data_IF_324326852930
#
_entry.id   IF_324326852930
#
_cell.length_a   1.000
_cell.length_b   1.000
_cell.length_c   1.000
_cell.angle_alpha   90.00
_cell.angle_beta   90.00
_cell.angle_gamma   90.00
#
_symmetry.space_group_name_H-M   'P 1'
#
loop_
_entity.id
_entity.type
_entity.pdbx_description
1 polymer ?
#
# COMPACT_ATOMS: atom_id res chain seq x y z
N UNK A 1 -27.06 -19.78 -20.99
CA UNK A 1 -26.89 -18.25 -21.48
C UNK A 1 -26.24 -17.77 -20.02
N UNK A 2 -25.33 -17.16 -19.84
CA UNK A 2 -24.61 -16.53 -18.64
C UNK A 2 -25.54 -15.14 -19.00
N UNK A 3 -27.02 -14.70 -17.26
CA UNK A 3 -27.08 -13.51 -17.70
C UNK A 3 -26.06 -12.55 -17.43
N UNK A 4 -25.88 -11.51 -18.40
CA UNK A 4 -25.53 -9.72 -18.24
C UNK A 4 -24.94 -10.27 -16.88
N UNK A 5 -23.72 -9.53 -16.43
CA UNK A 5 -23.50 -8.95 -15.09
C UNK A 5 -24.22 -7.32 -14.82
N UNK A 6 -24.08 -6.85 -13.59
CA UNK A 6 -24.58 -5.58 -13.92
C UNK A 6 -23.88 -4.78 -14.08
N UNK A 7 -24.02 -3.42 -14.78
CA UNK A 7 -22.91 -3.02 -15.20
C UNK A 7 -22.02 -3.13 -16.86
N UNK A 8 -22.65 -4.96 -17.36
CA UNK A 8 -21.95 -5.16 -18.71
C UNK A 8 -23.41 -5.45 -19.30
N UNK A 9 -22.91 -5.27 -21.47
CA UNK A 9 -24.05 -5.57 -22.17
C UNK A 9 -23.83 -6.39 -22.56
N UNK A 10 -24.73 -7.16 -23.77
CA UNK A 10 -24.68 -8.43 -24.28
C UNK A 10 -23.40 -8.57 -24.42
N UNK A 11 -22.93 -8.01 -25.14
CA UNK A 11 -21.30 -8.43 -25.71
C UNK A 11 -20.10 -8.84 -23.99
N UNK A 12 -20.70 -8.67 -23.32
CA UNK A 12 -19.90 -8.12 -21.98
C UNK A 12 -18.98 -6.93 -22.12
N UNK A 13 -19.53 -5.85 -22.50
CA UNK A 13 -18.97 -5.05 -22.45
C UNK A 13 -19.15 -4.16 -21.61
N UNK A 14 -18.44 -2.98 -20.65
CA UNK A 14 -18.67 -2.45 -19.35
C UNK A 14 -19.57 -0.90 -20.12
N UNK A 15 -20.09 -0.56 -19.73
CA UNK A 15 -21.49 0.39 -19.97
C UNK A 15 -21.40 1.72 -19.21
N UNK A 16 -20.39 1.56 -18.38
CA UNK A 16 -20.81 2.89 -16.79
C UNK A 16 -20.29 2.48 -15.06
N UNK A 17 -20.92 3.01 -14.42
CA UNK A 17 -21.12 2.31 -13.00
C UNK A 17 -22.41 2.81 -12.27
N UNK A 18 -22.67 2.17 -11.34
CA UNK A 18 -23.40 2.33 -9.92
C UNK A 18 -22.83 2.98 -9.44
N UNK A 19 -23.03 3.77 -8.41
CA UNK A 19 -22.93 4.98 -7.54
C UNK A 19 -23.81 5.26 -6.85
N UNK A 20 -23.72 5.26 -5.40
CA UNK A 20 -24.09 5.77 -4.20
C UNK A 20 -23.68 7.27 -4.12
N UNK A 21 -24.64 7.70 -4.16
CA UNK A 21 -24.93 9.45 -3.57
C UNK A 21 -24.82 9.76 -2.09
N UNK A 22 -23.17 9.43 -1.74
CA UNK A 22 -22.67 9.95 -0.14
C UNK A 22 -24.17 11.20 0.80
N UNK A 23 -23.92 11.98 -0.05
CA UNK A 23 -24.96 12.93 0.50
C UNK A 23 -26.45 13.22 0.42
N UNK A 24 -27.23 12.11 -0.77
CA UNK A 24 -28.77 11.94 -0.31
C UNK A 24 -28.71 10.72 -0.11
N UNK A 25 -28.17 9.84 -0.12
CA UNK A 25 -28.18 8.53 -0.18
C UNK A 25 -29.05 7.45 -1.70
N UNK A 26 -28.61 8.39 -2.86
CA UNK A 26 -29.08 7.80 -4.22
C UNK A 26 -28.68 7.35 -4.72
N UNK A 27 -29.44 6.37 -5.36
CA UNK A 27 -28.53 5.17 -6.34
C UNK A 27 -28.49 5.73 -7.60
N UNK A 28 -27.37 6.04 -8.21
CA UNK A 28 -27.60 6.79 -9.75
C UNK A 28 -26.21 5.86 -10.75
N UNK A 29 -26.93 5.82 -11.73
CA UNK A 29 -26.49 5.07 -12.86
C UNK A 29 -25.70 6.05 -13.77
N UNK A 30 -24.34 5.53 -13.93
CA UNK A 30 -23.78 6.82 -14.97
C UNK A 30 -23.19 5.86 -15.56
N UNK A 31 -24.30 6.00 -17.17
CA UNK A 31 -24.39 5.60 -18.60
C UNK A 31 -23.16 6.09 -19.38
N UNK A 32 -21.86 5.15 -19.24
CA UNK A 32 -20.76 5.86 -20.12
C UNK A 32 -20.62 4.91 -21.56
N UNK A 33 -19.87 5.56 -22.66
CA UNK A 33 -18.91 4.71 -23.73
C UNK A 33 -17.92 3.73 -23.17
N UNK A 34 -17.34 4.47 -22.75
CA UNK A 34 -16.05 4.03 -21.77
C UNK A 34 -15.89 4.40 -20.28
N UNK A 35 -15.45 3.53 -19.57
CA UNK A 35 -15.31 3.73 -18.37
C UNK A 35 -13.62 3.49 -17.78
N UNK A 36 -12.80 4.93 -16.93
CA UNK A 36 -11.83 4.33 -16.59
C UNK A 36 -11.97 4.25 -15.06
N UNK A 37 -11.37 3.17 -13.91
CA UNK A 37 -11.21 3.14 -12.67
C UNK A 37 -9.46 4.02 -12.50
N UNK A 38 -9.77 4.76 -11.48
CA UNK A 38 -8.45 5.42 -11.65
C UNK A 38 -8.69 5.68 -9.37
N UNK A 39 -8.76 4.56 -8.96
CA UNK A 39 -9.29 4.93 -7.46
C UNK A 39 -7.94 4.34 -6.56
N UNK A 40 -7.22 4.54 -6.84
CA UNK A 40 -6.32 4.01 -6.06
C UNK A 40 -5.93 2.56 -5.90
N UNK A 41 -4.81 2.47 -4.48
CA UNK A 41 -4.58 1.51 -4.27
C UNK A 41 -5.35 0.88 -2.76
N UNK A 42 -5.00 -0.52 -2.44
CA UNK A 42 -5.79 -1.12 -1.56
C UNK A 42 -5.02 -1.48 -0.17
N UNK A 43 -3.89 0.04 0.13
CA UNK A 43 -3.23 -0.47 1.44
C UNK A 43 -3.49 -0.58 2.68
N UNK A 44 -5.15 0.07 2.76
CA UNK A 44 -5.65 -0.33 4.48
C UNK A 44 -5.98 -2.21 4.79
N UNK A 45 -5.76 -2.58 3.43
CA UNK A 45 -5.89 -3.96 3.96
C UNK A 45 -4.83 -4.22 5.64
N UNK A 46 -3.61 -3.33 5.28
CA UNK A 46 -2.72 -3.76 5.99
C UNK A 46 -3.06 -3.01 7.70
N UNK A 47 -2.56 -3.57 8.67
CA UNK A 47 -2.83 -3.11 10.24
C UNK A 47 -2.28 -1.19 10.20
N UNK A 48 -0.53 -1.76 9.95
CA UNK A 48 0.46 -0.41 9.73
C UNK A 48 0.67 -0.35 7.94
N UNK A 49 0.35 1.27 7.77
CA UNK A 49 -0.06 1.70 6.35
C UNK A 49 0.43 3.31 6.59
N UNK A 50 1.35 3.65 5.43
CA UNK A 50 0.79 4.72 4.93
C UNK A 50 -0.71 5.92 4.27
N UNK A 51 -0.85 4.91 3.78
CA UNK A 51 -2.03 4.78 3.02
C UNK A 51 -3.27 6.01 3.73
N UNK A 52 -3.64 6.71 3.38
CA UNK A 52 -5.36 7.09 3.63
C UNK A 52 -6.22 6.44 4.08
N UNK A 53 -6.87 6.96 4.96
CA UNK A 53 -8.23 5.77 5.30
C UNK A 53 -8.98 5.43 4.10
N UNK A 54 -9.39 6.23 3.10
CA UNK A 54 -10.07 6.19 1.73
C UNK A 54 -9.28 5.14 0.79
N UNK A 55 -7.98 4.45 0.86
CA UNK A 55 -7.11 3.55 0.03
C UNK A 55 -7.66 2.19 0.35
N UNK A 56 -8.39 1.87 0.33
CA UNK A 56 -9.69 0.62 0.19
C UNK A 56 -9.51 -0.61 -0.51
N UNK A 57 -9.18 0.13 -1.67
CA UNK A 57 -9.53 -0.97 -3.22
C UNK A 57 -10.57 -1.29 -3.69
N UNK A 58 -11.63 -0.51 -3.64
CA UNK A 58 -12.93 -0.18 -4.56
C UNK A 58 -12.96 -0.54 -5.40
N UNK A 59 -11.83 0.19 -6.40
CA UNK A 59 -11.77 -0.22 -7.85
C UNK A 59 -11.37 -1.38 -8.24
N UNK A 60 -10.48 -1.96 -7.38
CA UNK A 60 -10.03 -3.29 -7.55
C UNK A 60 -11.08 -4.50 -7.17
N UNK A 61 -11.79 -4.27 -6.08
CA UNK A 61 -13.00 -5.04 -5.74
C UNK A 61 -14.21 -4.65 -6.92
N UNK A 62 -14.54 -3.85 -7.62
CA UNK A 62 -15.29 -3.73 -8.47
C UNK A 62 -14.60 -4.11 -9.64
N UNK A 63 -13.33 -4.44 -10.30
CA UNK A 63 -12.98 -5.16 -11.42
C UNK A 63 -13.45 -7.23 -11.29
N UNK A 64 -12.85 -7.15 -9.76
CA UNK A 64 -12.83 -8.79 -9.17
C UNK A 64 -14.38 -9.17 -9.42
N UNK A 65 -15.48 -8.39 -8.73
CA UNK A 65 -17.02 -8.63 -9.16
C UNK A 65 -17.38 -8.35 -10.70
N UNK A 66 -16.88 -7.99 -11.19
CA UNK A 66 -16.85 -7.81 -12.80
C UNK A 66 -16.55 -9.40 -13.44
N UNK A 67 -15.80 -9.88 -12.99
CA UNK A 67 -14.72 -11.01 -13.24
C UNK A 67 -13.72 -10.43 -14.40
N UNK A 68 -13.24 -9.21 -14.36
CA UNK A 68 -12.14 -8.41 -14.85
C UNK A 68 -11.19 -8.90 -13.93
N UNK A 69 -9.89 -9.93 -14.51
CA UNK A 69 -8.49 -10.13 -14.09
C UNK A 69 -7.74 -8.85 -13.54
N UNK A 70 -6.82 -9.40 -12.18
CA UNK A 70 -6.15 -8.51 -11.69
C UNK A 70 -4.67 -8.89 -11.56
N UNK A 71 -3.83 -8.31 -11.38
CA UNK A 71 -2.47 -8.71 -12.05
C UNK A 71 -1.51 -8.45 -10.71
N UNK A 72 -0.35 -9.58 -10.37
CA UNK A 72 0.40 -9.34 -9.20
C UNK A 72 -0.38 -8.18 -7.57
N UNK A 73 -1.34 -9.54 -7.67
CA UNK A 73 -1.85 -8.38 -6.46
C UNK A 73 -1.19 -9.05 -5.13
N UNK A 74 -0.27 -9.75 -5.06
CA UNK A 74 0.44 -10.42 -3.63
C UNK A 74 1.74 -9.17 -3.98
N UNK A 75 1.95 -8.38 -4.51
CA UNK A 75 3.01 -7.81 -4.51
C UNK A 75 2.75 -6.25 -3.92
N UNK A 76 3.12 -6.01 -3.01
CA UNK A 76 3.00 -5.00 -1.66
C UNK A 76 4.22 -4.89 -1.11
N UNK A 77 4.78 -3.03 -1.73
CA UNK A 77 5.79 -2.35 -1.09
C UNK A 77 5.06 -2.29 0.03
N UNK A 78 6.65 -2.17 1.07
CA UNK A 78 6.67 -2.05 2.14
C UNK A 78 7.48 -0.36 2.06
N UNK A 79 7.17 0.54 2.52
CA UNK A 79 8.72 2.13 2.39
C UNK A 79 8.90 1.59 3.98
N UNK A 80 10.08 1.94 3.84
CA UNK A 80 11.21 1.71 4.89
C UNK A 80 11.55 2.13 6.02
N UNK A 81 10.92 3.43 5.57
CA UNK A 81 10.96 4.92 6.76
C UNK A 81 9.77 4.92 7.40
N UNK A 82 8.67 4.33 7.71
CA UNK A 82 7.10 4.74 8.23
C UNK A 82 7.44 5.16 9.74
N UNK A 83 6.61 6.37 9.89
CA UNK A 83 7.17 6.72 11.62
C UNK A 83 5.91 5.30 12.18
N UNK A 84 7.13 5.01 13.72
CA UNK A 84 6.71 4.05 13.79
C UNK A 84 5.40 4.44 14.89
N UNK A 85 4.52 3.80 15.16
CA UNK A 85 3.21 3.86 15.43
C UNK A 85 1.93 4.61 14.74
N UNK A 86 2.43 5.92 14.06
CA UNK A 86 2.01 6.54 12.98
C UNK A 86 1.33 6.28 11.84
N UNK A 87 2.22 5.58 11.54
CA UNK A 87 2.36 5.28 10.12
C UNK A 87 2.75 6.09 8.88
N UNK A 88 2.84 7.47 9.49
CA UNK A 88 2.89 8.87 8.08
C UNK A 88 4.19 8.77 7.65
N UNK A 89 4.46 9.10 6.53
CA UNK A 89 5.84 8.10 5.63
C UNK A 89 6.76 9.95 5.97
N UNK A 90 7.92 8.76 6.41
CA UNK A 90 9.05 9.28 5.81
C UNK A 90 9.69 9.81 4.76
N UNK A 91 10.04 10.44 3.87
CA UNK A 91 10.61 10.55 2.94
C UNK A 91 11.85 9.82 2.42
N UNK A 92 12.23 8.75 1.46
CA UNK A 92 13.28 8.31 0.98
C UNK A 92 14.02 9.15 0.30
N UNK A 93 13.48 10.83 0.06
CA UNK A 93 14.35 11.73 0.40
C UNK A 93 15.77 12.17 1.79
N UNK A 94 15.32 12.06 2.10
CA UNK A 94 15.86 11.94 3.88
C UNK A 94 17.14 11.13 3.80
N UNK A 95 17.12 9.85 3.02
CA UNK A 95 18.41 9.08 2.87
C UNK A 95 18.78 9.22 1.76
N UNK A 96 18.72 10.10 0.41
CA UNK A 96 18.91 10.17 -0.57
C UNK A 96 20.04 11.45 -0.34
N UNK A 97 19.69 12.54 1.08
CA UNK A 97 20.35 13.41 1.14
C UNK A 97 21.28 13.35 1.96
N UNK A 98 21.58 12.24 2.81
CA UNK A 98 22.81 11.50 4.01
C UNK A 98 21.92 11.42 4.75
N UNK A 99 21.21 10.83 4.95
CA UNK A 99 20.50 9.94 6.13
C UNK A 99 20.94 8.70 6.39
N UNK A 100 20.66 8.20 7.42
CA UNK A 100 20.93 6.86 7.48
C UNK A 100 20.70 6.45 8.53
N UNK A 101 20.38 4.92 8.25
CA UNK A 101 19.29 3.82 9.49
C UNK A 101 20.92 3.18 10.51
N UNK A 102 20.09 3.38 11.71
CA UNK A 102 20.97 2.95 13.23
C UNK A 102 19.93 1.64 13.76
N UNK A 103 20.66 1.07 13.71
CA UNK A 103 20.19 0.05 15.13
C UNK A 103 20.42 0.70 16.32
N UNK A 104 19.69 -0.25 17.59
CA UNK A 104 19.99 0.01 19.00
C UNK A 104 21.00 0.01 19.40
N UNK A 105 22.14 -0.23 19.06
CA UNK A 105 24.12 -0.28 19.36
C UNK A 105 24.37 1.15 18.47
N UNK A 106 23.80 1.83 17.69
CA UNK A 106 24.36 3.21 16.62
C UNK A 106 25.12 2.70 15.62
N UNK A 107 24.79 1.40 14.96
CA UNK A 107 25.69 0.58 13.92
C UNK A 107 24.57 1.00 12.89
N UNK A 108 25.52 1.96 12.06
CA UNK A 108 25.13 1.63 10.62
C UNK A 108 24.44 0.53 9.88
N UNK A 109 23.82 -0.62 10.14
CA UNK A 109 23.51 -1.68 9.95
C UNK A 109 23.69 -1.98 8.11
N UNK A 110 23.06 -0.81 7.43
CA UNK A 110 22.94 -0.90 6.10
C UNK A 110 24.25 -0.99 5.19
N UNK A 111 25.46 -0.91 6.10
CA UNK A 111 26.52 -0.98 5.58
C UNK A 111 27.01 -2.87 5.03
N UNK A 112 26.73 -2.84 6.41
CA UNK A 112 26.75 -4.89 6.39
C UNK A 112 25.44 -5.05 5.34
N UNK A 113 23.97 -5.09 4.43
CA UNK A 113 23.56 -5.77 4.25
C UNK A 113 23.35 -5.28 2.35
N UNK A 114 23.66 -4.10 2.33
CA UNK A 114 24.42 -3.33 0.98
C UNK A 114 25.77 -2.37 1.36
N UNK A 115 26.66 -3.33 0.78
CA UNK A 115 27.86 -2.63 1.02
C UNK A 115 27.85 -1.30 0.27
N UNK A 116 27.64 -1.43 -1.16
CA UNK A 116 27.76 -0.48 -2.54
C UNK A 116 26.70 0.62 -2.23
N UNK A 117 25.14 0.45 -1.75
CA UNK A 117 24.30 1.10 -2.45
C UNK A 117 23.98 1.73 -0.56
N UNK A 118 24.60 1.18 0.29
CA UNK A 118 23.88 1.24 1.64
C UNK A 118 22.69 1.82 1.86
N UNK A 119 22.51 2.79 2.77
CA UNK A 119 20.52 3.38 2.20
C UNK A 119 19.69 3.70 1.56
N UNK A 120 21.16 3.90 0.33
CA UNK A 120 20.25 4.02 -1.20
C UNK A 120 19.85 2.72 -1.68
N UNK A 121 19.92 1.30 -1.30
CA UNK A 121 19.50 -0.20 -1.44
C UNK A 121 17.99 -0.03 -1.82
N UNK A 122 17.40 -1.12 -3.15
CA UNK A 122 16.51 -1.02 -3.28
C UNK A 122 15.27 -0.79 -1.95
N UNK A 123 13.89 -0.48 -2.21
CA UNK A 123 12.92 -0.53 -1.00
C UNK A 123 12.76 -1.68 -0.14
N UNK A 124 12.50 -2.62 -1.00
CA UNK A 124 12.37 -4.60 -0.48
C UNK A 124 13.63 -4.42 0.30
N UNK A 125 14.89 -4.40 -0.47
CA UNK A 125 16.25 -5.07 0.58
C UNK A 125 16.40 -4.25 1.85
N UNK A 126 16.13 -3.18 1.68
CA UNK A 126 15.90 -1.94 3.25
C UNK A 126 15.48 -2.16 4.51
N UNK A 127 13.86 -2.81 3.93
CA UNK A 127 12.82 -2.94 4.64
C UNK A 127 12.78 -4.29 4.94
N UNK A 128 13.73 -5.28 4.31
CA UNK A 128 14.35 -6.96 4.67
C UNK A 128 15.36 -6.56 6.03
N UNK A 129 16.37 -5.84 5.92
CA UNK A 129 17.29 -5.57 6.95
C UNK A 129 16.63 -4.89 7.70
N UNK A 130 15.92 -4.52 8.09
CA UNK A 130 15.32 -3.09 9.02
C UNK A 130 14.41 -4.88 10.01
N UNK A 131 13.66 -5.53 9.36
CA UNK A 131 13.00 -6.78 10.20
C UNK A 131 14.12 -7.65 10.22
N UNK A 132 14.80 -7.81 9.16
CA UNK A 132 16.84 -8.79 10.34
C UNK A 132 16.91 -8.36 11.62
N UNK A 133 17.80 -6.74 11.62
CA UNK A 133 17.45 -6.22 13.16
C UNK A 133 16.75 -6.67 14.18
N UNK A 134 15.48 -6.27 13.72
CA UNK A 134 14.19 -6.20 14.45
C UNK A 134 14.63 -7.52 15.19
N UNK A 135 14.40 -8.33 14.40
CA UNK A 135 14.42 -10.15 14.75
C UNK A 135 15.84 -10.24 15.34
N UNK A 136 16.62 -10.20 15.44
CA UNK A 136 17.63 -10.17 16.10
C UNK A 136 17.49 -9.11 17.27
N UNK A 137 16.62 -8.64 17.87
CA UNK A 137 16.85 -8.12 18.92
C UNK A 137 17.70 -6.79 18.76
N UNK A 138 17.95 -5.70 18.16
CA UNK A 138 18.59 -5.02 17.91
C UNK A 138 17.89 -3.90 17.09
N UNK A 139 16.53 -3.73 17.36
CA UNK A 139 15.37 -2.78 17.25
C UNK A 139 15.43 -1.92 18.67
N UNK A 140 15.58 -0.60 17.95
CA UNK A 140 15.56 0.87 18.92
C UNK A 140 14.18 0.78 20.02
N UNK A 141 14.71 1.30 21.00
CA UNK A 141 13.42 1.08 21.51
C UNK A 141 12.91 2.43 21.36
N UNK A 142 11.29 2.79 21.21
CA UNK A 142 10.80 3.88 21.28
C UNK A 142 10.51 4.36 22.38
N UNK A 143 10.83 5.27 23.42
CA UNK A 143 10.54 5.55 25.25
C UNK A 143 8.96 5.80 24.66
N UNK A 144 8.08 5.21 25.53
CA UNK A 144 6.99 5.77 25.08
C UNK A 144 6.02 4.73 24.52
N UNK A 145 6.52 4.12 23.63
CA UNK A 145 5.33 3.39 22.99
C UNK A 145 5.27 1.91 23.89
N UNK A 146 3.95 1.64 24.03
CA UNK A 146 3.56 0.42 25.03
C UNK A 146 3.59 -0.68 23.89
N UNK A 147 4.46 -1.56 23.91
CA UNK A 147 4.18 -2.77 23.30
C UNK A 147 3.22 -3.46 24.29
N UNK A 148 1.89 -3.28 23.58
CA UNK A 148 0.73 -3.56 23.57
C UNK A 148 1.15 -5.49 23.05
N UNK A 149 1.77 -6.42 23.88
CA UNK A 149 1.37 -8.23 22.54
C UNK A 149 0.12 -7.96 22.90
#
# INVERSE_FOLDING_TARGET
MVRPRSGENQDGAVVGCTALCIETGEVVYFKARATVLATGGAGRIYQSTTNAHINTGDGVGMAIRAGVPVQDMEMWQFHPTGIAGAGVLVTEGCRGEGGYLLNKHGERFMERYAPNAKDLAGRDVVARSIMIEIREGAAATVRGARTRN
#
